data_IF_733171387356
#
_entry.id   IF_733171387356
#
_cell.length_a   1.000
_cell.length_b   1.000
_cell.length_c   1.000
_cell.angle_alpha   90.00
_cell.angle_beta   90.00
_cell.angle_gamma   90.00
#
_symmetry.space_group_name_H-M   'P 1'
#
loop_
_entity.id
_entity.type
_entity.pdbx_description
1 polymer ?
#
# COMPACT_ATOMS: atom_id res chain seq x y z
N UNK A 1 -19.53 -20.96 73.00
CA UNK A 1 -19.27 -22.32 72.66
C UNK A 1 -19.73 -22.06 71.34
N UNK A 2 -19.52 -22.03 69.94
CA UNK A 2 -18.87 -22.01 68.92
C UNK A 2 -18.80 -20.56 68.15
N UNK A 3 -17.70 -20.43 67.14
CA UNK A 3 -17.60 -19.42 65.75
C UNK A 3 -18.02 -20.67 64.90
N UNK A 4 -18.33 -20.24 63.42
CA UNK A 4 -18.10 -20.45 62.45
C UNK A 4 -18.62 -19.13 61.54
N UNK A 5 -16.96 -18.97 60.89
CA UNK A 5 -16.95 -17.66 60.22
C UNK A 5 -17.17 -18.40 58.49
N UNK A 6 -18.06 -17.85 57.56
CA UNK A 6 -17.99 -18.30 56.22
C UNK A 6 -17.09 -17.45 55.77
N UNK A 7 -16.34 -17.65 54.11
CA UNK A 7 -15.48 -17.35 54.04
C UNK A 7 -15.11 -15.84 52.98
N UNK A 8 -14.27 -15.12 53.36
CA UNK A 8 -14.93 -13.48 52.17
C UNK A 8 -14.40 -14.00 51.13
N UNK A 9 -15.03 -13.88 50.07
CA UNK A 9 -14.77 -14.17 48.61
C UNK A 9 -13.64 -13.24 48.15
N UNK A 10 -12.71 -13.37 47.74
CA UNK A 10 -12.03 -12.18 47.33
C UNK A 10 -11.98 -11.91 45.93
N UNK A 11 -12.58 -10.78 45.84
CA UNK A 11 -12.34 -9.98 44.54
C UNK A 11 -10.92 -10.08 43.70
N UNK A 12 -10.64 -11.39 43.23
CA UNK A 12 -9.90 -11.04 42.30
C UNK A 12 -9.91 -9.94 41.37
N UNK A 13 -9.32 -9.12 41.93
CA UNK A 13 -9.00 -7.26 40.94
C UNK A 13 -8.62 -7.69 39.63
N UNK A 14 -9.68 -8.05 38.73
CA UNK A 14 -9.02 -8.68 37.30
C UNK A 14 -9.44 -6.97 37.21
N UNK A 15 -8.05 -6.36 36.52
CA UNK A 15 -8.25 -5.33 35.65
C UNK A 15 -8.54 -5.67 34.46
N UNK A 16 -9.89 -5.46 34.54
CA UNK A 16 -10.30 -5.43 32.68
C UNK A 16 -9.87 -4.50 31.94
N UNK A 17 -8.54 -5.16 31.55
CA UNK A 17 -8.19 -4.38 30.19
C UNK A 17 -9.17 -4.44 29.06
N UNK A 18 -9.47 -2.93 28.75
CA UNK A 18 -10.52 -2.74 27.82
C UNK A 18 -9.48 -2.30 26.33
N UNK A 19 -9.54 -3.35 25.42
CA UNK A 19 -8.99 -3.66 24.41
C UNK A 19 -9.43 -2.88 23.60
N UNK A 20 -10.49 -2.22 23.68
CA UNK A 20 -11.10 -1.27 22.34
C UNK A 20 -11.43 -0.18 23.26
N UNK A 21 -11.09 1.13 23.52
CA UNK A 21 -11.34 2.38 23.75
C UNK A 21 -12.55 2.84 22.45
N UNK A 22 -13.75 3.16 22.69
CA UNK A 22 -15.06 3.37 21.84
C UNK A 22 -14.29 4.53 20.65
N UNK A 23 -13.65 4.35 19.63
CA UNK A 23 -13.50 5.60 19.13
C UNK A 23 -15.00 6.61 18.45
N UNK A 24 -14.68 7.43 19.30
CA UNK A 24 -15.78 8.36 18.47
C UNK A 24 -15.51 8.62 16.78
N UNK A 25 -16.35 7.99 16.02
CA UNK A 25 -16.37 8.27 14.88
C UNK A 25 -16.59 9.90 14.58
N UNK A 26 -15.50 10.32 14.09
CA UNK A 26 -16.02 11.55 13.40
C UNK A 26 -16.54 11.89 12.60
N UNK A 27 -17.99 12.43 12.19
CA UNK A 27 -18.66 11.93 11.09
C UNK A 27 -18.18 13.07 10.25
N UNK A 28 -17.22 12.85 9.66
CA UNK A 28 -16.75 13.66 8.32
C UNK A 28 -15.84 12.58 7.49
N UNK A 29 -16.49 11.62 7.45
CA UNK A 29 -16.58 10.56 6.20
C UNK A 29 -16.90 10.75 4.98
N UNK A 30 -15.77 12.12 4.28
CA UNK A 30 -16.08 12.57 3.51
C UNK A 30 -16.15 11.97 2.38
N UNK A 31 -17.48 11.27 2.35
CA UNK A 31 -17.96 10.13 1.25
C UNK A 31 -18.01 10.71 -0.67
N UNK A 32 -16.64 11.52 -0.65
CA UNK A 32 -16.68 11.63 -2.11
C UNK A 32 -16.96 10.41 -2.83
N UNK A 33 -17.00 11.42 -4.13
CA UNK A 33 -17.21 10.14 -5.50
C UNK A 33 -15.81 9.70 -5.06
N UNK A 34 -15.32 8.77 -4.68
CA UNK A 34 -14.23 7.63 -4.75
C UNK A 34 -14.08 6.69 -6.14
N UNK A 35 -12.58 6.61 -6.71
CA UNK A 35 -12.82 5.65 -8.10
C UNK A 35 -12.14 4.26 -7.21
N UNK A 36 -12.21 3.28 -7.88
CA UNK A 36 -12.31 1.86 -7.88
C UNK A 36 -10.88 1.72 -8.04
N UNK A 37 -9.75 1.21 -7.03
CA UNK A 37 -8.52 1.26 -7.20
C UNK A 37 -7.80 0.54 -8.07
N UNK A 38 -8.86 -1.01 -8.78
CA UNK A 38 -8.56 -1.40 -9.16
C UNK A 38 -8.80 -1.43 -10.92
N UNK A 39 -9.81 -0.62 -11.03
CA UNK A 39 -10.14 0.52 -12.24
C UNK A 39 -9.23 0.99 -13.15
N UNK A 40 -8.27 0.42 -14.30
CA UNK A 40 -7.61 0.94 -15.23
C UNK A 40 -7.61 1.99 -15.65
N UNK A 41 -9.37 2.17 -16.38
CA UNK A 41 -10.11 3.28 -17.38
C UNK A 41 -10.70 3.94 -16.54
N UNK A 42 -10.95 5.06 -16.81
CA UNK A 42 -12.04 6.23 -16.37
C UNK A 42 -12.38 6.82 -17.95
N UNK A 43 -13.93 6.78 -17.93
CA UNK A 43 -14.63 7.13 -18.42
C UNK A 43 -14.86 8.65 -18.58
N UNK A 44 -14.26 9.35 -17.40
CA UNK A 44 -14.45 10.80 -17.05
C UNK A 44 -13.08 11.37 -16.60
N UNK A 45 -12.87 12.95 -16.49
CA UNK A 45 -11.71 13.23 -15.86
C UNK A 45 -11.76 13.72 -13.91
N UNK A 46 -11.46 12.82 -13.32
CA UNK A 46 -11.97 12.66 -12.12
C UNK A 46 -10.53 14.20 -11.30
N UNK A 47 -10.96 14.59 -10.49
CA UNK A 47 -10.12 15.41 -9.60
C UNK A 47 -8.59 15.06 -9.13
N UNK A 48 -7.82 15.56 -9.20
CA UNK A 48 -6.43 14.87 -8.39
C UNK A 48 -6.97 13.93 -6.92
N UNK A 49 -7.69 14.71 -6.07
CA UNK A 49 -8.02 14.20 -4.64
C UNK A 49 -8.58 12.90 -4.72
N UNK A 50 -9.90 12.67 -5.42
CA UNK A 50 -10.38 11.57 -6.04
C UNK A 50 -9.69 10.57 -6.63
N UNK A 51 -8.66 10.82 -7.42
CA UNK A 51 -7.78 9.65 -8.10
C UNK A 51 -6.46 9.52 -7.36
N UNK A 52 -6.19 10.29 -6.68
CA UNK A 52 -4.68 9.88 -5.93
C UNK A 52 -5.03 9.45 -4.41
N UNK A 53 -6.09 9.32 -4.29
CA UNK A 53 -6.63 8.92 -2.74
C UNK A 53 -5.86 7.45 -2.24
N UNK A 54 -5.39 7.32 -1.01
CA UNK A 54 -4.52 6.18 -0.51
C UNK A 54 -5.64 5.57 -0.22
N UNK A 55 -5.24 3.96 -0.18
CA UNK A 55 -6.44 2.75 0.13
C UNK A 55 -6.26 3.00 1.83
N UNK A 56 -7.31 2.81 2.52
CA UNK A 56 -7.57 2.42 3.59
C UNK A 56 -7.97 1.10 4.50
N UNK A 57 -6.94 1.44 5.09
CA UNK A 57 -6.62 -0.10 5.85
C UNK A 57 -4.89 -0.97 6.16
N UNK A 58 -5.13 -1.97 6.81
CA UNK A 58 -3.75 -2.51 6.78
C UNK A 58 -3.50 -3.35 5.57
N UNK A 59 -2.34 -3.61 5.17
CA UNK A 59 -1.69 -3.72 3.92
C UNK A 59 -2.07 -5.46 4.31
N UNK A 60 -2.14 -6.34 3.39
CA UNK A 60 -2.68 -7.87 3.85
C UNK A 60 -1.08 -8.60 3.67
N UNK A 61 -0.49 -9.21 4.98
CA UNK A 61 0.64 -9.32 5.61
C UNK A 61 0.79 -11.05 4.88
N UNK A 62 -0.08 -11.56 3.84
CA UNK A 62 0.03 -12.64 3.54
C UNK A 62 0.29 -13.03 1.62
N UNK A 63 0.69 -11.68 1.55
CA UNK A 63 1.37 -11.11 -0.12
C UNK A 63 2.87 -11.38 0.22
N UNK A 64 3.46 -12.39 -1.05
CA UNK A 64 4.66 -11.85 -0.63
C UNK A 64 4.66 -10.88 -1.66
N UNK A 65 6.38 -10.03 -1.66
CA UNK A 65 6.77 -9.18 -2.07
C UNK A 65 6.50 -8.95 -3.45
N UNK A 66 7.06 -10.19 -4.52
CA UNK A 66 6.29 -10.09 -5.88
C UNK A 66 4.60 -9.85 -5.45
N UNK A 67 3.99 -10.65 -5.06
CA UNK A 67 2.44 -10.18 -5.33
C UNK A 67 1.80 -8.91 -4.43
N UNK A 68 3.10 -8.24 -3.72
CA UNK A 68 2.37 -6.90 -3.53
C UNK A 68 2.81 -5.93 -4.04
N UNK A 69 3.49 -6.15 -5.19
CA UNK A 69 4.12 -5.08 -6.00
C UNK A 69 2.94 -5.21 -7.07
N UNK A 70 2.88 -4.04 -8.28
CA UNK A 70 1.30 -3.78 -9.09
C UNK A 70 2.23 -4.19 -10.19
N UNK A 71 1.49 -5.55 -10.99
CA UNK A 71 1.48 -6.15 -12.01
C UNK A 71 1.21 -6.33 -12.80
N UNK A 72 1.01 -6.50 -14.43
CA UNK A 72 0.44 -6.56 -15.41
C UNK A 72 0.84 -8.06 -15.84
N UNK A 73 1.77 -8.86 -15.67
CA UNK A 73 2.60 -9.76 -16.07
C UNK A 73 3.28 -10.52 -14.69
N UNK A 74 3.98 -11.89 -14.95
CA UNK A 74 3.91 -12.39 -13.53
C UNK A 74 5.48 -12.11 -12.85
N UNK A 75 6.35 -11.62 -14.03
CA UNK A 75 7.65 -10.54 -13.35
C UNK A 75 7.12 -9.25 -12.79
N UNK A 76 6.10 -8.91 -13.22
CA UNK A 76 5.92 -6.98 -12.96
C UNK A 76 5.13 -6.54 -13.77
N UNK A 77 5.34 -4.99 -14.07
CA UNK A 77 4.51 -4.30 -14.98
C UNK A 77 5.20 -3.83 -15.96
N UNK A 78 4.19 -4.18 -17.12
CA UNK A 78 4.84 -3.27 -18.52
C UNK A 78 4.01 -3.01 -19.51
N UNK A 79 4.43 -1.23 -19.74
CA UNK A 79 3.41 -0.35 -20.12
C UNK A 79 4.08 -0.54 -21.62
N UNK A 80 3.30 -0.07 -22.96
CA UNK A 80 4.01 0.77 -23.89
C UNK A 80 4.64 1.97 -23.64
N UNK A 81 6.07 2.52 -24.18
CA UNK A 81 6.94 3.51 -23.81
C UNK A 81 6.59 4.48 -24.96
N UNK A 82 6.17 5.61 -25.25
CA UNK A 82 6.83 6.89 -26.28
C UNK A 82 8.11 7.26 -26.10
N UNK A 83 9.11 6.92 -26.27
CA UNK A 83 10.36 7.52 -26.12
C UNK A 83 11.28 7.51 -27.29
N UNK A 84 11.83 8.69 -27.09
CA UNK A 84 13.36 8.89 -28.69
C UNK A 84 13.87 8.19 -28.74
N UNK A 85 14.32 7.02 -29.84
CA UNK A 85 15.04 6.10 -29.96
C UNK A 85 16.83 6.37 -29.70
N UNK A 86 16.93 7.81 -29.88
CA UNK A 86 18.08 8.02 -30.14
C UNK A 86 18.52 8.11 -28.19
N UNK A 87 17.56 8.63 -27.39
CA UNK A 87 17.93 9.08 -25.59
C UNK A 87 18.09 7.80 -25.51
N UNK A 88 17.32 6.63 -25.98
CA UNK A 88 17.30 5.27 -25.31
C UNK A 88 18.75 4.98 -25.67
N UNK A 89 19.35 4.96 -26.81
CA UNK A 89 20.72 4.09 -27.14
C UNK A 89 21.84 5.29 -26.71
N UNK A 90 21.85 6.33 -26.61
CA UNK A 90 22.21 7.08 -25.88
C UNK A 90 22.38 6.40 -24.36
N UNK A 91 21.45 6.34 -23.15
CA UNK A 91 21.95 6.10 -22.11
C UNK A 91 21.94 4.75 -22.19
N UNK A 92 21.33 3.48 -22.92
CA UNK A 92 22.09 2.07 -22.78
C UNK A 92 23.45 1.83 -22.90
N UNK A 93 24.06 3.13 -24.11
CA UNK A 93 25.75 2.75 -24.48
C UNK A 93 26.29 3.54 -22.86
N UNK A 94 25.86 4.57 -22.24
CA UNK A 94 26.42 5.34 -21.28
C UNK A 94 26.52 4.59 -19.66
N UNK A 95 25.35 3.82 -19.83
CA UNK A 95 25.13 2.29 -18.68
C UNK A 95 26.39 1.47 -19.09
N UNK A 96 26.26 1.00 -20.19
CA UNK A 96 27.73 -0.41 -20.29
C UNK A 96 28.72 0.56 -20.46
N UNK A 97 29.20 1.81 -21.04
CA UNK A 97 30.82 2.25 -20.75
C UNK A 97 30.88 2.82 -19.03
N UNK A 98 30.15 3.22 -18.47
CA UNK A 98 29.93 4.06 -17.62
C UNK A 98 29.30 3.47 -16.16
N UNK A 99 28.60 2.62 -16.63
CA UNK A 99 27.53 1.73 -14.80
C UNK A 99 26.71 2.63 -15.17
N UNK A 100 26.54 4.31 -15.15
CA UNK A 100 25.72 5.27 -14.67
C UNK A 100 24.47 5.53 -15.97
N UNK A 101 23.43 5.68 -15.11
CA UNK A 101 22.31 6.94 -16.51
C UNK A 101 21.25 7.66 -15.89
N UNK A 102 20.85 8.30 -16.59
CA UNK A 102 20.08 9.20 -15.46
C UNK A 102 18.66 8.77 -14.97
N UNK A 103 18.30 8.81 -13.92
CA UNK A 103 17.25 8.14 -12.94
C UNK A 103 16.02 8.20 -13.58
N UNK A 104 15.95 9.21 -14.51
CA UNK A 104 14.10 9.43 -14.82
C UNK A 104 14.25 8.57 -15.83
N UNK A 105 14.84 7.70 -16.19
CA UNK A 105 14.46 6.84 -17.17
C UNK A 105 14.19 5.68 -16.59
N UNK A 106 14.90 5.38 -15.44
CA UNK A 106 14.75 3.77 -14.64
C UNK A 106 13.30 3.54 -14.06
N UNK A 107 12.43 4.44 -13.59
CA UNK A 107 11.08 4.62 -13.16
C UNK A 107 10.31 3.11 -14.03
N UNK A 108 10.60 3.12 -15.38
CA UNK A 108 10.03 1.80 -16.07
C UNK A 108 10.26 1.26 -16.75
N UNK A 109 11.82 1.36 -17.69
CA UNK A 109 12.42 0.46 -18.01
C UNK A 109 13.06 -0.66 -17.82
N UNK A 110 13.58 -0.58 -16.33
CA UNK A 110 14.16 -1.25 -15.73
C UNK A 110 14.05 -1.84 -14.65
N UNK A 111 13.11 -1.43 -14.23
CA UNK A 111 12.39 -2.92 -13.26
C UNK A 111 12.57 -4.52 -14.41
N UNK A 112 11.75 -4.35 -15.73
CA UNK A 112 11.94 -5.55 -16.14
C UNK A 112 13.51 -6.10 -16.71
N UNK A 113 15.03 -5.85 -16.38
CA UNK A 113 16.03 -6.30 -16.70
C UNK A 113 17.07 -6.83 -15.25
N UNK A 114 16.26 -6.14 -14.24
CA UNK A 114 16.73 -6.49 -12.74
C UNK A 114 15.94 -7.72 -11.97
N UNK A 115 15.73 -8.63 -12.80
CA UNK A 115 15.14 -9.88 -12.00
C UNK A 115 15.34 -10.58 -13.41
#
# INVERSE_FOLDING_TARGET
>A
MYLTKSPLANPSLRVAVDSAPGAAVKEDLEIGVHLDPAVKEVQYNPTYETMFAPEFGPENPFRTQQMAAPRNMLSGYAEPAHINDCMIEQQRRTCVTDGYTFRSFVKNVLDILVL
#
